data_IF_015722784186
#
_entry.id   IF_015722784186
#
_cell.length_a   1.000
_cell.length_b   1.000
_cell.length_c   1.000
_cell.angle_alpha   90.00
_cell.angle_beta   90.00
_cell.angle_gamma   90.00
#
_symmetry.space_group_name_H-M   'P 1'
#
loop_
_entity.id
_entity.type
_entity.pdbx_description
1 polymer ?
#
# COMPACT_ATOMS: atom_id res chain seq x y z
N UNK A 1 -23.55 45.03 -0.20
CA UNK A 1 -22.07 44.95 -0.79
C UNK A 1 -21.08 44.24 -0.51
N UNK A 2 -21.06 44.15 1.39
CA UNK A 2 -19.93 43.43 2.30
C UNK A 2 -20.21 42.14 1.96
N UNK A 3 -21.44 41.28 1.92
CA UNK A 3 -21.67 40.00 1.42
C UNK A 3 -20.57 39.48 -0.10
N UNK A 4 -20.64 40.33 -0.59
CA UNK A 4 -20.29 40.27 -1.77
C UNK A 4 -18.87 40.29 -2.27
N UNK A 5 -17.92 40.79 -1.38
CA UNK A 5 -16.66 41.50 -1.09
C UNK A 5 -16.40 39.91 -0.01
N UNK A 6 -17.00 39.26 0.59
CA UNK A 6 -16.70 37.97 1.61
C UNK A 6 -16.97 36.61 1.00
N UNK A 7 -17.74 37.08 -0.03
CA UNK A 7 -17.58 35.20 -1.52
C UNK A 7 -16.32 35.80 -2.54
N UNK A 8 -16.44 37.05 -2.81
CA UNK A 8 -14.78 36.36 -3.48
C UNK A 8 -13.62 36.31 -2.57
N UNK A 9 -13.42 36.32 -1.67
CA UNK A 9 -12.39 36.02 -0.91
C UNK A 9 -12.45 34.83 -0.49
N UNK A 10 -13.89 34.08 -0.63
CA UNK A 10 -13.63 32.12 0.03
C UNK A 10 -13.51 31.80 -1.41
N UNK A 11 -13.62 32.22 -2.54
CA UNK A 11 -13.82 31.53 -4.06
C UNK A 11 -11.68 31.97 -4.34
N UNK A 12 -11.04 32.76 -3.66
CA UNK A 12 -9.66 33.00 -4.33
C UNK A 12 -8.96 31.61 -3.17
N UNK A 13 -9.95 31.82 -2.20
CA UNK A 13 -8.31 29.97 -1.08
C UNK A 13 -8.72 28.82 -1.92
N UNK A 14 -9.80 28.88 -2.89
CA UNK A 14 -10.10 27.41 -3.78
C UNK A 14 -9.10 27.03 -4.70
N UNK A 15 -8.39 28.05 -5.17
CA UNK A 15 -7.42 28.10 -5.85
C UNK A 15 -6.06 28.17 -5.73
N UNK A 16 -5.60 28.14 -4.54
CA UNK A 16 -4.51 28.04 -3.98
C UNK A 16 -3.86 26.50 -3.71
N UNK A 17 -4.55 25.85 -3.76
CA UNK A 17 -4.01 24.17 -3.51
C UNK A 17 -3.46 23.90 -4.54
N UNK A 18 -1.61 23.18 -4.42
CA UNK A 18 -1.38 22.74 -5.29
C UNK A 18 -1.47 21.42 -5.63
N UNK A 19 -2.44 20.62 -6.63
CA UNK A 19 -2.83 19.44 -6.96
C UNK A 19 -1.56 18.95 -7.14
N UNK A 20 -1.50 17.38 -6.20
CA UNK A 20 0.42 16.47 -5.96
C UNK A 20 -0.37 16.05 -6.98
N UNK A 21 -0.19 15.63 -8.49
CA UNK A 21 0.44 14.69 -9.42
C UNK A 21 0.85 13.39 -7.96
N UNK A 22 -0.07 12.55 -7.81
CA UNK A 22 0.93 11.12 -7.92
C UNK A 22 1.87 10.66 -8.25
N UNK A 23 2.86 10.60 -8.19
CA UNK A 23 4.03 10.07 -9.14
C UNK A 23 3.20 8.37 -9.19
N UNK A 24 3.63 8.04 -10.41
CA UNK A 24 3.11 7.19 -11.58
C UNK A 24 3.86 5.79 -10.08
N UNK A 25 3.13 4.66 -9.88
CA UNK A 25 3.86 3.48 -9.18
C UNK A 25 4.23 2.58 -10.64
N UNK A 26 4.07 2.78 -11.99
CA UNK A 26 4.49 1.77 -12.78
C UNK A 26 5.48 1.50 -13.14
N UNK A 27 6.21 0.97 -11.86
CA UNK A 27 8.09 0.53 -12.13
C UNK A 27 8.22 -1.08 -11.13
N UNK A 28 8.18 -2.08 -11.05
CA UNK A 28 8.27 -3.13 -10.89
C UNK A 28 7.43 -3.99 -12.14
N UNK A 29 7.70 -3.71 -13.26
CA UNK A 29 8.02 -5.57 -13.86
C UNK A 29 8.60 -5.06 -15.29
N UNK A 30 9.97 -5.66 -14.89
CA UNK A 30 10.74 -5.59 -16.35
C UNK A 30 10.38 -6.69 -16.86
N UNK A 31 9.24 -6.63 -17.92
CA UNK A 31 9.41 -7.98 -18.97
C UNK A 31 10.41 -8.40 -19.52
N UNK A 32 10.95 -9.32 -19.23
CA UNK A 32 11.65 -10.05 -20.03
C UNK A 32 13.67 -10.09 -19.42
N UNK A 33 14.01 -11.02 -18.42
CA UNK A 33 14.98 -11.42 -17.80
C UNK A 33 14.54 -13.06 -17.47
N UNK A 34 14.89 -13.85 -18.16
CA UNK A 34 14.48 -15.59 -17.32
C UNK A 34 15.71 -15.49 -16.08
N UNK A 35 15.26 -15.00 -15.46
CA UNK A 35 15.34 -15.24 -13.75
C UNK A 35 15.82 -16.69 -13.56
N UNK A 36 15.97 -17.40 -13.61
CA UNK A 36 15.96 -18.71 -12.88
C UNK A 36 15.34 -18.61 -11.28
N UNK A 37 14.21 -18.33 -11.01
CA UNK A 37 13.07 -17.91 -9.72
C UNK A 37 13.58 -19.16 -9.07
N UNK A 38 14.79 -18.40 -8.41
CA UNK A 38 15.46 -19.65 -7.13
C UNK A 38 13.78 -19.17 -6.06
N UNK A 39 13.05 -20.67 -6.66
CA UNK A 39 11.68 -20.43 -5.82
C UNK A 39 12.27 -20.65 -4.15
N UNK A 40 12.27 -19.80 -3.44
CA UNK A 40 12.96 -19.53 -1.94
C UNK A 40 11.78 -20.33 -1.93
N UNK A 41 11.57 -21.36 -0.47
CA UNK A 41 10.67 -22.46 0.00
C UNK A 41 9.79 -21.78 0.52
N UNK A 42 8.80 -21.97 -0.14
CA UNK A 42 7.25 -20.95 0.28
C UNK A 42 6.94 -21.36 2.19
N UNK A 43 6.81 -20.71 2.89
CA UNK A 43 6.30 -20.93 4.03
C UNK A 43 5.24 -21.46 4.20
N UNK A 44 4.94 -22.90 4.76
CA UNK A 44 3.55 -23.16 5.30
C UNK A 44 3.19 -22.43 6.81
N UNK A 45 1.95 -22.36 6.74
CA UNK A 45 1.22 -21.76 7.72
C UNK A 45 -0.38 -22.02 7.60
N UNK A 46 -1.02 -22.16 9.14
CA UNK A 46 -2.62 -21.92 9.03
C UNK A 46 -2.77 -20.82 9.74
N UNK A 47 -3.89 -20.54 8.87
CA UNK A 47 -4.92 -19.05 9.43
C UNK A 47 -5.63 -19.50 10.04
N UNK A 48 -5.56 -18.69 11.57
CA UNK A 48 -5.38 -18.90 12.95
C UNK A 48 -7.19 -17.68 12.84
N UNK A 49 -6.60 -16.36 12.22
CA UNK A 49 -7.92 -15.38 12.39
C UNK A 49 -7.76 -14.75 11.46
N UNK A 50 -9.12 -14.01 10.60
CA UNK A 50 -9.20 -13.31 9.73
C UNK A 50 -9.96 -11.72 10.21
N UNK A 51 -9.67 -10.69 10.37
CA UNK A 51 -10.25 -9.55 10.68
C UNK A 51 -10.54 -8.54 9.45
N UNK A 52 -11.29 -8.72 9.04
CA UNK A 52 -11.48 -7.40 7.63
C UNK A 52 -12.16 -6.67 8.21
N UNK A 53 -12.70 -5.96 9.65
CA UNK A 53 -12.54 -4.52 9.88
C UNK A 53 -11.17 -3.93 9.83
N UNK A 54 -10.21 -4.82 10.47
CA UNK A 54 -8.76 -4.38 10.30
C UNK A 54 -7.88 -4.25 9.13
N UNK A 55 -8.82 -5.46 8.51
CA UNK A 55 -7.72 -5.20 7.45
C UNK A 55 -6.79 -6.65 7.59
N UNK A 56 -6.64 -7.30 8.59
CA UNK A 56 -5.16 -8.30 9.23
C UNK A 56 -6.02 -9.86 9.38
N UNK A 57 -5.04 -10.57 8.85
CA UNK A 57 -5.22 -11.93 9.03
C UNK A 57 -3.58 -12.60 10.36
N UNK A 58 -4.26 -13.54 10.91
CA UNK A 58 -3.19 -13.73 11.77
C UNK A 58 -2.98 -15.13 11.35
N UNK A 59 -1.87 -15.82 11.21
CA UNK A 59 -1.03 -16.96 10.37
C UNK A 59 -0.40 -17.62 11.56
N UNK A 60 -0.42 -18.77 12.38
CA UNK A 60 0.53 -19.55 12.98
C UNK A 60 1.46 -20.34 11.51
N UNK A 61 2.66 -19.18 11.57
CA UNK A 61 3.78 -19.87 10.90
C UNK A 61 4.41 -21.28 11.08
N UNK A 62 4.05 -22.09 9.89
CA UNK A 62 5.40 -23.12 10.19
C UNK A 62 6.94 -23.20 10.40
N UNK A 63 7.68 -23.70 9.93
CA UNK A 63 9.58 -23.66 10.06
C UNK A 63 9.67 -22.62 9.08
N UNK A 64 9.63 -20.69 9.32
CA UNK A 64 10.86 -20.52 8.48
C UNK A 64 12.09 -20.40 8.56
N UNK A 65 12.67 -21.25 7.31
CA UNK A 65 14.61 -21.36 7.74
C UNK A 65 14.90 -20.59 7.11
N UNK A 66 14.44 -19.84 6.01
CA UNK A 66 15.16 -18.37 5.48
C UNK A 66 15.18 -17.27 7.14
N UNK A 67 14.68 -17.47 7.62
CA UNK A 67 15.12 -16.47 9.05
C UNK A 67 14.82 -17.18 10.16
N UNK A 68 15.32 -18.21 10.38
CA UNK A 68 15.57 -19.10 11.41
C UNK A 68 14.43 -18.83 12.70
N UNK A 69 12.76 -18.91 12.24
CA UNK A 69 12.12 -18.97 12.92
C UNK A 69 11.57 -20.67 13.23
N UNK A 70 11.11 -21.22 14.56
CA UNK A 70 10.63 -22.28 14.52
C UNK A 70 9.26 -22.32 14.64
N UNK A 71 8.09 -23.08 13.91
CA UNK A 71 6.65 -23.37 14.23
C UNK A 71 5.81 -23.20 15.56
#
# INVERSE_FOLDING_TARGET
>A
MKSLLSFISLLALALANPVFAAAEHDSHHPAGSGAASVKAAASEGTVKKIDKAAGKITIKHGPLANLGMPP
#
